data_IF_123813481506
#
_entry.id   IF_123813481506
#
_cell.length_a   1.000
_cell.length_b   1.000
_cell.length_c   1.000
_cell.angle_alpha   90.00
_cell.angle_beta   90.00
_cell.angle_gamma   90.00
#
_symmetry.space_group_name_H-M   'P 1'
#
loop_
_entity.id
_entity.type
_entity.pdbx_description
1 polymer ?
#
# COMPACT_ATOMS: atom_id res chain seq x y z
N UNK A 1 16.31 -2.12 11.89
CA UNK A 1 16.19 -0.93 11.25
C UNK A 1 16.01 0.07 11.93
N UNK A 2 16.77 1.31 11.88
CA UNK A 2 17.31 2.53 13.00
C UNK A 2 16.23 3.45 12.90
N UNK A 3 15.70 4.03 13.77
CA UNK A 3 14.52 4.66 14.32
C UNK A 3 14.66 5.81 14.09
N UNK A 4 15.68 6.02 13.67
CA UNK A 4 16.60 7.73 13.93
C UNK A 4 16.08 8.41 12.57
N UNK A 5 14.82 8.32 11.83
CA UNK A 5 14.68 9.19 10.72
C UNK A 5 13.18 9.60 10.69
N UNK A 6 12.07 8.70 11.46
CA UNK A 6 11.05 9.39 11.30
C UNK A 6 10.65 10.22 12.15
N UNK A 7 10.88 10.66 13.47
CA UNK A 7 10.51 11.83 14.21
C UNK A 7 11.04 13.13 13.69
N UNK A 8 12.57 13.01 12.90
CA UNK A 8 12.85 14.48 11.70
C UNK A 8 11.84 14.96 10.71
N UNK A 9 11.79 13.39 10.20
CA UNK A 9 11.08 13.95 8.70
C UNK A 9 9.62 14.61 9.16
N UNK A 10 8.91 14.10 10.06
CA UNK A 10 7.85 15.09 10.37
C UNK A 10 7.48 16.57 10.68
N UNK A 11 8.64 17.20 11.62
CA UNK A 11 9.25 18.14 11.59
C UNK A 11 9.47 18.89 10.14
N UNK A 12 9.45 18.48 8.57
CA UNK A 12 9.85 18.99 8.01
C UNK A 12 9.12 18.50 6.21
N UNK A 13 8.39 17.67 6.92
CA UNK A 13 7.89 16.94 5.37
C UNK A 13 6.23 16.60 5.95
N UNK A 14 5.53 16.56 5.09
CA UNK A 14 4.10 15.84 4.95
C UNK A 14 4.03 14.46 4.88
N UNK A 15 4.37 13.45 6.03
CA UNK A 15 4.41 12.12 5.78
C UNK A 15 3.12 11.39 5.78
N UNK A 16 2.89 10.67 4.73
CA UNK A 16 1.85 10.02 4.55
C UNK A 16 1.89 8.22 4.04
N UNK A 17 1.08 7.61 4.35
CA UNK A 17 1.32 6.22 3.55
C UNK A 17 0.34 6.13 3.16
N UNK A 18 0.20 4.91 2.03
CA UNK A 18 -0.55 4.22 0.76
C UNK A 18 -0.54 2.81 1.57
N UNK A 19 -1.70 2.44 1.61
CA UNK A 19 -1.88 1.17 1.89
C UNK A 19 -2.81 -0.06 1.27
N UNK A 20 -3.36 -0.81 1.01
CA UNK A 20 -4.29 -1.57 0.35
C UNK A 20 -4.91 -2.34 1.48
N UNK A 21 -5.17 -2.60 2.92
CA UNK A 21 -5.89 -3.09 3.81
C UNK A 21 -7.12 -3.59 3.49
N UNK A 22 -7.79 -3.77 3.04
CA UNK A 22 -8.97 -3.82 2.19
C UNK A 22 -9.04 -4.75 1.51
N UNK A 23 -8.13 -4.74 0.96
CA UNK A 23 -8.00 -5.61 -0.56
C UNK A 23 -7.81 -7.38 -0.60
N UNK A 24 -8.80 -7.95 -0.68
CA UNK A 24 -9.35 -9.25 -0.80
C UNK A 24 -8.43 -10.43 -1.61
N UNK A 25 -7.97 -11.31 -1.54
CA UNK A 25 -7.28 -12.17 -2.47
C UNK A 25 -7.78 -11.99 -3.92
N UNK A 26 -8.87 -11.96 -4.57
CA UNK A 26 -9.35 -11.98 -5.56
C UNK A 26 -9.10 -10.59 -6.27
N UNK A 27 -9.14 -9.62 -5.53
CA UNK A 27 -8.83 -8.47 -5.77
C UNK A 27 -7.24 -8.01 -5.98
N UNK A 28 -6.77 -8.68 -4.93
CA UNK A 28 -4.93 -8.41 -5.66
C UNK A 28 -4.95 -9.09 -6.98
N UNK A 29 -5.32 -10.50 -7.21
CA UNK A 29 -4.78 -11.65 -8.07
C UNK A 29 -5.04 -10.83 -9.35
N UNK A 30 -6.92 -10.02 -9.62
CA UNK A 30 -7.86 -9.27 -10.42
C UNK A 30 -6.25 -8.32 -10.92
N UNK A 31 -5.67 -7.48 -9.85
CA UNK A 31 -5.03 -6.42 -10.08
C UNK A 31 -3.80 -6.99 -10.92
N UNK A 32 -2.83 -7.87 -10.37
CA UNK A 32 -1.93 -8.76 -10.77
C UNK A 32 -1.78 -8.90 -12.54
N UNK A 33 -2.95 -9.65 -12.34
CA UNK A 33 -3.83 -9.92 -14.47
C UNK A 33 -4.12 -9.10 -14.97
N UNK A 34 -4.39 -7.97 -14.37
CA UNK A 34 -4.46 -6.98 -15.40
C UNK A 34 -3.22 -5.78 -15.46
N UNK A 35 -2.71 -5.32 -14.39
CA UNK A 35 -1.83 -4.73 -14.35
C UNK A 35 -0.42 -5.32 -14.64
N UNK A 36 -0.06 -6.39 -14.07
CA UNK A 36 1.75 -6.61 -14.22
C UNK A 36 2.16 -6.91 -15.93
N UNK A 37 3.34 -6.49 -15.84
CA UNK A 37 3.77 -6.65 -17.60
C UNK A 37 4.91 -7.26 -17.25
N UNK A 38 5.85 -8.01 -18.35
CA UNK A 38 6.56 -9.17 -18.47
C UNK A 38 7.84 -8.58 -17.80
N UNK A 39 7.92 -6.89 -16.97
CA UNK A 39 9.05 -6.71 -15.76
C UNK A 39 8.74 -6.85 -14.97
N UNK A 40 7.39 -7.55 -14.86
CA UNK A 40 6.89 -7.62 -13.21
C UNK A 40 7.32 -9.23 -12.96
N UNK A 41 7.77 -9.39 -11.69
CA UNK A 41 8.13 -10.80 -10.96
C UNK A 41 6.80 -11.82 -11.25
N UNK A 42 5.56 -11.56 -10.51
CA UNK A 42 4.43 -12.15 -10.71
C UNK A 42 3.83 -12.14 -12.01
N UNK A 43 4.17 -11.60 -12.89
CA UNK A 43 3.59 -11.42 -14.85
C UNK A 43 3.28 -13.12 -15.12
N UNK A 44 4.39 -13.73 -14.86
CA UNK A 44 4.59 -15.19 -15.53
C UNK A 44 3.42 -16.37 -14.25
N UNK A 45 2.89 -15.69 -13.03
CA UNK A 45 2.61 -16.67 -12.01
C UNK A 45 1.09 -17.48 -12.38
N UNK A 46 0.63 -18.28 -12.63
CA UNK A 46 -0.35 -19.42 -12.17
C UNK A 46 -1.70 -18.57 -11.31
N UNK A 47 -2.63 -18.46 -11.59
CA UNK A 47 -3.45 -17.97 -10.97
C UNK A 47 -3.55 -18.89 -9.11
N UNK A 48 -2.81 -20.32 -8.75
CA UNK A 48 -2.72 -20.62 -7.79
C UNK A 48 -1.43 -20.00 -7.29
N UNK A 49 0.10 -19.56 -7.81
CA UNK A 49 0.97 -19.05 -7.39
C UNK A 49 0.68 -17.68 -6.84
N UNK A 50 -0.37 -17.08 -7.47
CA UNK A 50 -0.39 -15.44 -6.87
C UNK A 50 -1.61 -15.54 -5.73
N UNK A 51 -2.67 -15.97 -5.78
CA UNK A 51 -3.33 -16.56 -4.56
C UNK A 51 -2.63 -16.97 -3.54
N UNK A 52 -1.52 -18.08 -3.39
CA UNK A 52 -0.56 -18.50 -2.70
C UNK A 52 -0.05 -17.20 -1.84
N UNK A 53 0.77 -16.33 -2.83
CA UNK A 53 1.73 -15.44 -2.25
C UNK A 53 0.90 -14.36 -1.47
N UNK A 54 -0.03 -13.90 -2.23
CA UNK A 54 -1.28 -12.90 -1.62
C UNK A 54 -1.38 -13.33 -0.47
N UNK A 55 -1.83 -14.56 -0.30
CA UNK A 55 -2.15 -14.94 1.03
C UNK A 55 -1.08 -15.09 2.28
N UNK A 56 0.26 -15.35 1.80
CA UNK A 56 1.45 -15.72 2.38
C UNK A 56 2.14 -13.94 2.96
N UNK A 57 2.13 -13.11 1.59
CA UNK A 57 2.95 -12.32 1.82
C UNK A 57 2.25 -11.11 1.78
N UNK A 58 1.43 -10.77 0.38
CA UNK A 58 1.16 -9.35 0.31
C UNK A 58 0.18 -8.66 1.41
N UNK A 59 -0.62 -9.38 2.09
CA UNK A 59 -2.24 -9.30 3.10
C UNK A 59 -1.14 -9.27 3.82
N UNK A 60 -0.12 -10.16 4.37
CA UNK A 60 0.24 -9.90 5.90
C UNK A 60 1.35 -8.82 5.77
N UNK A 61 2.30 -8.54 4.63
CA UNK A 61 3.03 -7.42 4.57
C UNK A 61 2.31 -6.67 4.67
N UNK A 62 1.15 -5.80 4.26
CA UNK A 62 0.09 -4.54 3.99
C UNK A 62 0.08 -4.58 5.38
N UNK A 63 -0.84 -5.24 6.79
CA UNK A 63 -0.87 -5.50 7.45
C UNK A 63 0.26 -5.30 8.26
N UNK A 64 1.21 -5.66 8.48
CA UNK A 64 2.52 -5.24 9.11
C UNK A 64 2.90 -3.71 8.80
N UNK A 65 2.81 -3.53 7.35
CA UNK A 65 3.19 -1.79 7.13
C UNK A 65 2.11 -1.20 7.55
N UNK A 66 0.87 -1.21 7.34
CA UNK A 66 -0.54 -0.51 8.05
C UNK A 66 0.15 -0.04 9.67
N UNK A 67 0.19 -1.24 10.20
CA UNK A 67 0.48 -1.17 11.72
C UNK A 67 1.84 -0.41 11.92
N UNK A 68 2.88 -0.69 11.03
CA UNK A 68 4.25 0.26 11.35
C UNK A 68 4.15 1.90 10.66
N UNK A 69 3.64 1.89 10.02
CA UNK A 69 2.72 3.59 9.49
C UNK A 69 2.26 4.40 10.51
N UNK A 70 1.09 3.22 11.28
CA UNK A 70 0.31 3.74 12.23
C UNK A 70 1.58 4.56 13.86
N UNK A 71 2.30 2.97 13.74
CA UNK A 71 3.13 3.44 14.95
C UNK A 71 4.02 5.02 15.00
N UNK A 72 4.38 4.98 13.27
CA UNK A 72 5.47 6.23 13.78
C UNK A 72 4.12 7.74 12.75
N UNK A 73 3.02 7.45 12.98
CA UNK A 73 2.32 8.81 13.16
C UNK A 73 2.12 9.20 11.56
N UNK A 74 1.89 8.33 10.60
CA UNK A 74 2.10 8.78 9.13
C UNK A 74 0.36 9.03 8.97
N UNK A 75 -0.13 9.61 8.44
CA UNK A 75 -1.42 9.83 7.66
C UNK A 75 -1.60 8.86 6.80
N UNK A 76 -2.49 7.88 6.76
CA UNK A 76 -3.20 6.24 5.98
C UNK A 76 -3.90 6.82 5.39
N UNK A 77 -3.81 6.48 4.13
CA UNK A 77 -4.81 6.28 2.89
C UNK A 77 -4.83 4.69 2.50
N UNK A 78 -6.14 4.31 2.62
CA UNK A 78 -6.56 3.33 1.82
C UNK A 78 -6.74 3.34 0.36
N UNK A 79 -5.99 2.64 -0.07
CA UNK A 79 -6.14 2.34 -2.16
C UNK A 79 -6.49 1.28 -2.31
N UNK A 80 -7.14 0.66 -1.53
CA UNK A 80 -7.75 -0.80 -2.23
C UNK A 80 -8.84 -0.27 -3.16
N UNK A 81 -9.38 0.52 -3.01
CA UNK A 81 -10.94 1.00 -3.79
C UNK A 81 -10.89 2.30 -3.97
N UNK A 82 -11.47 3.15 -5.04
CA UNK A 82 -11.67 4.18 -5.65
C UNK A 82 -10.07 5.21 -5.23
N UNK A 83 -9.39 4.49 -6.42
CA UNK A 83 -7.96 5.27 -6.29
C UNK A 83 -8.27 6.84 -6.32
N UNK A 84 -8.71 7.28 -8.02
CA UNK A 84 -9.47 8.75 -8.03
C UNK A 84 -9.75 9.40 -7.19
N UNK A 85 -10.27 8.78 -5.86
CA UNK A 85 -11.33 9.58 -5.25
C UNK A 85 -9.92 9.93 -3.97
N UNK A 86 -9.51 8.71 -3.52
CA UNK A 86 -8.48 8.88 -2.39
C UNK A 86 -7.43 9.46 -2.90
N UNK A 87 -7.03 10.01 -4.39
CA UNK A 87 -5.99 10.51 -4.96
C UNK A 87 -6.21 12.00 -4.77
N UNK A 88 -7.43 12.25 -5.13
CA UNK A 88 -8.25 13.81 -5.21
C UNK A 88 -8.68 14.33 -3.29
N UNK A 89 -8.45 13.49 -2.42
CA UNK A 89 -8.54 13.71 -0.85
C UNK A 89 -6.99 14.04 -0.29
N UNK A 90 -5.85 13.48 -0.94
CA UNK A 90 -4.50 13.24 -0.78
C UNK A 90 -4.23 14.82 -1.03
N UNK A 91 -4.28 15.42 -2.43
CA UNK A 91 -4.11 16.19 -2.97
C UNK A 91 -4.77 17.70 -1.53
N UNK A 92 -5.92 17.35 -1.62
CA UNK A 92 -6.73 18.55 -0.69
C UNK A 92 -6.05 18.39 0.80
N UNK A 93 -5.84 17.72 1.20
CA UNK A 93 -5.38 17.30 2.29
C UNK A 93 -3.74 18.02 2.29
N UNK A 94 -3.03 18.04 1.86
CA UNK A 94 -1.38 18.19 1.54
C UNK A 94 -2.17 20.00 1.31
N UNK A 95 -2.84 20.48 0.11
CA UNK A 95 -3.11 21.33 0.05
C UNK A 95 -3.21 22.46 1.26
N UNK A 96 -3.96 22.21 2.26
CA UNK A 96 -4.52 22.69 3.30
C UNK A 96 -3.79 22.41 4.50
N UNK A 97 -2.43 21.25 4.44
CA UNK A 97 -1.84 21.93 5.74
C UNK A 97 -0.76 22.66 5.59
#
# INVERSE_FOLDING_TARGET
MQEYGANELKDRFILIGLVQGQKTVDEYVRDFKKYDTEDDWTYNFSEDELREYVAQDAIPFNRSMTEYLTKYGFTIYDTSAERESVFDKIIEDISNS
#
